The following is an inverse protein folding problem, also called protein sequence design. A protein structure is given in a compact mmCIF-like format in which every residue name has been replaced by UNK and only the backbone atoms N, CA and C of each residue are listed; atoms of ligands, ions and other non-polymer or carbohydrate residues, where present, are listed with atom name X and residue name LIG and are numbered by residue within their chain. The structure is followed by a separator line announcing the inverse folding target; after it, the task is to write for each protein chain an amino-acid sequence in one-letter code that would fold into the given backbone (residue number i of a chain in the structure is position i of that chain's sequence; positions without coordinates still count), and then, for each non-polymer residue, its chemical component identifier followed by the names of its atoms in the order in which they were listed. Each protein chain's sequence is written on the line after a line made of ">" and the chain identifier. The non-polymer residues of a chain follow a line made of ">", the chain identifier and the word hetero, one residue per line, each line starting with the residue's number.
data_IF_923448871208
#
_entry.id   IF_923448871208
#
_cell.length_a   1.000
_cell.length_b   1.000
_cell.length_c   1.000
_cell.angle_alpha   90.00
_cell.angle_beta   90.00
_cell.angle_gamma   90.00
#
_symmetry.space_group_name_H-M   'P 1'
#
loop_
_entity.id
_entity.type
_entity.pdbx_description
1 polymer ?
#
# COMPACT_ATOMS: atom_id res chain seq x y z
N UNK A 1 -51.90 4.72 -45.42
CA UNK A 1 -52.02 3.03 -45.06
C UNK A 1 -51.02 2.83 -44.58
N UNK A 2 -51.50 2.38 -43.33
CA UNK A 2 -50.58 1.37 -42.32
C UNK A 2 -49.17 1.91 -41.87
N UNK A 3 -49.39 2.90 -40.79
CA UNK A 3 -48.53 1.97 -39.67
C UNK A 3 -47.30 0.85 -39.72
N UNK A 4 -46.55 1.33 -38.74
CA UNK A 4 -45.73 0.36 -38.28
C UNK A 4 -45.22 0.95 -36.79
N UNK A 5 -45.59 1.27 -35.38
CA UNK A 5 -45.11 1.01 -34.88
C UNK A 5 -43.59 0.20 -34.46
N UNK A 6 -42.61 1.11 -34.17
CA UNK A 6 -41.48 0.38 -33.40
C UNK A 6 -41.29 1.00 -32.02
N UNK A 7 -41.56 -0.21 -31.22
CA UNK A 7 -41.11 -0.04 -29.84
C UNK A 7 -39.77 -0.32 -29.71
N UNK A 8 -39.44 0.95 -29.35
CA UNK A 8 -38.14 1.42 -28.62
C UNK A 8 -37.79 0.96 -27.01
N UNK A 9 -37.69 -0.12 -26.93
CA UNK A 9 -37.16 -1.06 -25.43
C UNK A 9 -36.00 -0.46 -25.16
N UNK A 10 -36.19 0.81 -24.31
CA UNK A 10 -34.88 1.16 -23.49
C UNK A 10 -34.86 0.48 -21.92
N UNK A 11 -33.55 -0.10 -22.18
CA UNK A 11 -33.37 -1.36 -21.26
C UNK A 11 -32.40 -0.06 -20.23
N UNK A 12 -32.66 1.14 -19.21
CA UNK A 12 -32.34 1.54 -18.26
C UNK A 12 -31.31 1.07 -17.34
N UNK A 13 -30.20 0.51 -17.25
CA UNK A 13 -29.43 -0.37 -16.89
C UNK A 13 -28.83 0.34 -15.70
N UNK A 14 -29.76 0.26 -14.22
CA UNK A 14 -29.05 1.65 -13.04
C UNK A 14 -28.27 1.12 -12.83
N UNK A 15 -26.21 1.36 -12.66
CA UNK A 15 -25.41 0.93 -12.21
C UNK A 15 -25.73 1.90 -10.89
N UNK A 16 -26.19 1.04 -9.95
CA UNK A 16 -26.16 1.82 -8.40
C UNK A 16 -24.32 1.45 -8.29
N UNK A 17 -24.20 2.97 -8.28
CA UNK A 17 -23.09 3.62 -7.05
C UNK A 17 -23.62 3.38 -6.14
N UNK A 18 -23.00 2.61 -5.34
CA UNK A 18 -23.17 2.26 -3.53
C UNK A 18 -22.00 3.07 -3.51
N UNK A 19 -22.04 4.65 -3.21
CA UNK A 19 -20.82 5.26 -2.54
C UNK A 19 -21.09 4.99 -1.53
N UNK A 20 -20.00 4.03 -0.89
CA UNK A 20 -20.12 3.83 0.86
C UNK A 20 -19.35 4.87 1.60
N UNK A 21 -20.06 5.97 1.64
CA UNK A 21 -19.61 7.06 2.05
C UNK A 21 -19.16 6.70 3.80
N UNK A 22 -18.04 6.19 3.88
CA UNK A 22 -16.70 6.54 5.39
C UNK A 22 -16.25 7.44 5.45
N UNK A 23 -16.90 8.02 5.93
CA UNK A 23 -16.36 9.71 7.25
C UNK A 23 -15.35 9.07 8.02
N UNK A 24 -13.91 9.25 7.86
CA UNK A 24 -12.75 9.01 8.73
C UNK A 24 -11.62 8.96 8.06
N UNK A 25 -10.73 10.43 8.21
CA UNK A 25 -9.89 10.71 7.86
C UNK A 25 -8.02 9.88 7.48
N UNK A 26 -8.86 8.70 7.01
CA UNK A 26 -7.51 7.79 7.06
C UNK A 26 -7.07 8.06 5.26
N UNK A 27 -6.28 8.80 4.93
CA UNK A 27 -5.42 8.39 3.59
C UNK A 27 -5.40 7.21 2.99
N UNK A 28 -6.76 6.35 3.00
CA UNK A 28 -6.84 5.02 2.21
C UNK A 28 -5.32 4.77 1.90
N UNK A 29 -4.36 3.89 2.53
CA UNK A 29 -3.45 3.40 1.53
C UNK A 29 -3.96 2.50 0.85
N UNK A 30 -5.30 1.84 0.42
CA UNK A 30 -5.65 1.98 -0.45
C UNK A 30 -4.84 -0.11 -1.04
N UNK A 31 -4.86 -0.80 -0.33
CA UNK A 31 -4.04 -1.89 -0.30
C UNK A 31 -5.36 -2.51 -1.00
N UNK A 32 -5.82 -3.48 -2.70
CA UNK A 32 -6.81 -4.02 -3.04
C UNK A 32 -7.18 -5.69 -1.98
N UNK A 33 -7.83 -5.65 -1.25
CA UNK A 33 -8.44 -6.59 -0.97
C UNK A 33 -7.57 -7.40 0.09
N UNK A 34 -7.06 -6.12 0.84
CA UNK A 34 -6.42 -6.52 1.96
C UNK A 34 -7.24 -6.04 3.44
N UNK A 35 -7.17 -6.52 4.43
CA UNK A 35 -8.22 -6.15 5.42
C UNK A 35 -7.24 -5.38 6.73
N UNK A 36 -6.90 -4.25 6.51
CA UNK A 36 -6.41 -3.41 6.82
C UNK A 36 -5.83 -3.50 8.85
N UNK A 37 -6.70 -4.05 9.00
CA UNK A 37 -6.55 -4.42 10.70
C UNK A 37 -6.56 -5.73 10.91
N UNK A 38 -6.31 -6.44 10.08
CA UNK A 38 -5.54 -7.99 10.31
C UNK A 38 -4.53 -7.89 10.94
N UNK A 39 -4.29 -8.62 12.31
CA UNK A 39 -3.31 -8.73 12.39
C UNK A 39 -2.52 -10.38 11.60
N UNK A 40 -3.31 -10.93 11.16
CA UNK A 40 -2.66 -12.09 10.15
C UNK A 40 -2.08 -11.21 8.72
N UNK A 41 -0.89 -12.12 8.42
CA UNK A 41 0.17 -12.19 7.17
C UNK A 41 -0.88 -12.09 6.40
N UNK A 42 -0.98 -11.19 5.36
CA UNK A 42 -1.82 -10.80 4.15
C UNK A 42 -0.46 -10.56 2.66
N UNK A 43 -1.20 -12.00 1.79
CA UNK A 43 -0.45 -11.76 0.40
C UNK A 43 -0.88 -10.45 -0.06
N UNK A 44 -0.14 -9.36 -0.59
CA UNK A 44 -0.91 -8.27 -1.29
C UNK A 44 -0.66 -8.47 -2.71
N UNK A 45 1.07 -8.88 -3.04
CA UNK A 45 1.05 -9.23 -4.87
C UNK A 45 1.70 -10.05 -4.77
N UNK A 46 2.38 -10.59 -5.42
CA UNK A 46 3.47 -11.82 -5.97
C UNK A 46 4.43 -11.46 -6.40
N UNK A 47 4.24 -10.14 -7.19
CA UNK A 47 5.36 -9.37 -7.97
C UNK A 47 6.31 -8.72 -6.37
N UNK A 48 7.47 -8.76 -7.09
CA UNK A 48 8.91 -8.75 -5.78
C UNK A 48 9.13 -7.49 -7.02
N UNK A 49 10.24 -6.69 -5.86
CA UNK A 49 11.06 -5.36 -6.39
C UNK A 49 12.25 -5.85 -6.57
N UNK A 50 13.08 -5.09 -7.48
CA UNK A 50 14.28 -5.22 -7.79
C UNK A 50 15.20 -5.13 -6.67
N UNK A 51 16.52 -6.26 -6.12
CA UNK A 51 17.30 -5.77 -4.84
C UNK A 51 17.73 -4.04 -5.28
N UNK A 52 17.98 -3.87 -6.40
CA UNK A 52 18.87 -2.58 -6.04
C UNK A 52 17.95 -1.51 -5.81
N UNK A 53 16.96 -1.77 -6.24
CA UNK A 53 15.61 -0.39 -5.92
C UNK A 53 15.58 -0.50 -4.30
N UNK A 54 15.33 -1.63 -3.91
CA UNK A 54 14.97 -1.44 -2.26
C UNK A 54 16.38 -1.31 -1.83
N UNK A 55 17.53 -1.02 -2.31
CA UNK A 55 18.65 -1.10 -1.43
C UNK A 55 18.90 1.00 -1.91
N UNK A 56 18.04 1.37 -2.82
CA UNK A 56 18.28 2.61 -3.31
C UNK A 56 17.24 3.04 -2.16
N UNK A 57 15.87 2.69 -2.07
CA UNK A 57 15.05 3.24 -1.35
C UNK A 57 15.40 3.45 -0.07
N UNK A 58 16.38 2.37 0.75
CA UNK A 58 16.71 2.06 1.79
C UNK A 58 17.43 2.97 2.22
N UNK A 59 18.77 3.20 1.41
CA UNK A 59 19.75 4.22 1.65
C UNK A 59 19.13 5.55 1.34
N UNK A 60 18.37 6.08 0.05
CA UNK A 60 18.65 7.71 -0.23
C UNK A 60 17.01 8.22 0.18
N UNK A 61 15.68 7.31 0.84
CA UNK A 61 14.98 7.82 1.78
C UNK A 61 14.84 7.57 3.01
N UNK A 62 15.44 6.67 3.59
CA UNK A 62 15.14 6.48 4.87
C UNK A 62 16.45 5.98 5.57
N UNK A 63 17.75 6.87 4.90
CA UNK A 63 19.25 6.88 5.65
C UNK A 63 19.32 6.04 7.04
N UNK A 64 19.27 5.12 6.60
CA UNK A 64 19.36 3.78 7.71
C UNK A 64 18.60 4.45 9.42
N UNK A 65 17.69 5.03 9.75
CA UNK A 65 16.74 5.69 10.44
C UNK A 65 16.33 4.56 10.70
N UNK A 66 16.29 3.95 11.79
CA UNK A 66 15.63 3.33 12.64
C UNK A 66 13.82 3.82 13.45
N UNK A 67 14.13 5.14 13.52
CA UNK A 67 13.17 5.92 14.01
C UNK A 67 12.80 6.87 13.39
N UNK A 68 11.41 7.78 13.03
CA UNK A 68 11.43 8.80 12.41
C UNK A 68 10.52 9.43 13.50
N UNK A 69 10.87 11.02 13.63
CA UNK A 69 10.41 11.44 14.27
C UNK A 69 9.04 12.42 13.80
N UNK A 70 7.97 13.30 14.01
CA UNK A 70 6.95 13.96 13.29
C UNK A 70 7.52 14.94 12.48
N UNK A 71 8.69 15.33 12.96
CA UNK A 71 9.28 16.65 12.28
C UNK A 71 10.21 16.29 11.53
N UNK A 72 10.57 14.68 11.24
CA UNK A 72 11.61 14.48 10.02
C UNK A 72 11.12 14.16 8.97
N UNK A 73 11.60 14.13 7.87
CA UNK A 73 11.51 14.59 6.79
C UNK A 73 10.55 13.29 5.94
N UNK A 74 11.59 12.14 6.31
CA UNK A 74 11.47 10.56 6.10
C UNK A 74 9.72 10.37 7.01
N UNK A 75 8.89 10.85 7.99
CA UNK A 75 7.78 10.66 8.57
C UNK A 75 7.11 10.99 8.00
N UNK A 76 7.24 12.30 6.76
CA UNK A 76 6.21 12.53 6.21
C UNK A 76 5.92 12.16 4.73
N UNK A 77 6.67 10.85 4.49
CA UNK A 77 6.33 10.10 3.25
C UNK A 77 5.34 9.23 3.75
N UNK A 78 4.78 8.53 2.30
CA UNK A 78 3.39 7.76 2.06
C UNK A 78 3.81 6.53 1.75
N UNK A 79 3.05 5.59 1.85
CA UNK A 79 2.92 4.16 1.06
C UNK A 79 3.07 4.37 0.00
N UNK A 80 2.12 5.18 -0.66
CA UNK A 80 1.89 5.30 -2.10
C UNK A 80 3.08 6.34 -2.26
N UNK A 81 3.98 7.25 -2.49
CA UNK A 81 5.08 7.68 -2.48
C UNK A 81 6.50 6.38 -2.56
N UNK A 82 6.63 5.85 -1.51
CA UNK A 82 7.38 5.06 -1.59
C UNK A 82 6.93 3.87 -2.43
N UNK A 83 5.56 3.47 -2.52
CA UNK A 83 5.58 2.34 -4.11
C UNK A 83 5.79 2.64 -5.10
N UNK A 84 5.33 3.72 -5.30
CA UNK A 84 5.77 4.51 -6.78
C UNK A 84 7.10 4.86 -7.31
N UNK A 85 8.18 4.75 -6.16
CA UNK A 85 9.71 4.80 -6.08
C UNK A 85 9.90 3.05 -6.07
N UNK A 86 9.66 2.03 -5.84
CA UNK A 86 9.49 0.88 -5.70
C UNK A 86 9.30 0.20 -7.07
N UNK A 87 8.22 0.41 -7.31
CA UNK A 87 7.81 0.31 -8.35
C UNK A 87 6.32 -0.58 -8.84
N UNK A 88 6.21 -1.49 -7.34
CA UNK A 88 5.73 -2.61 -6.90
C UNK A 88 4.56 -2.61 -5.99
N UNK A 89 3.30 -2.91 -5.59
CA UNK A 89 3.01 -3.11 -4.39
C UNK A 89 3.82 -3.95 -3.58
N UNK A 90 3.56 -3.94 -2.02
CA UNK A 90 4.01 -4.45 -0.86
C UNK A 90 3.83 -6.33 -1.18
N UNK A 91 4.75 -6.80 -0.95
CA UNK A 91 4.22 -8.56 -1.03
C UNK A 91 3.93 -8.75 0.17
N UNK A 92 3.30 -8.49 1.20
CA UNK A 92 2.87 -8.55 2.44
C UNK A 92 2.65 -7.11 3.09
N UNK A 93 1.55 -7.87 3.93
CA UNK A 93 0.99 -6.70 4.89
C UNK A 93 0.18 -7.76 6.05
N UNK A 94 0.66 -6.68 7.32
CA UNK A 94 0.56 -6.93 8.56
C UNK A 94 -0.26 -5.95 9.52
N UNK A 95 -1.02 -5.92 10.40
CA UNK A 95 -1.38 -4.80 11.34
C UNK A 95 -0.74 -5.41 12.77
N UNK A 96 0.18 -4.25 13.21
CA UNK A 96 0.12 -4.70 14.49
C UNK A 96 -0.36 -3.67 15.28
N UNK A 97 -1.48 -4.59 15.77
CA UNK A 97 -2.43 -3.87 17.07
C UNK A 97 -1.86 -3.22 18.32
N UNK A 98 -0.93 -3.71 19.12
CA UNK A 98 0.02 -3.11 20.02
C UNK A 98 0.14 -1.99 19.85
N UNK A 99 0.93 -1.52 18.57
CA UNK A 99 1.75 -0.38 18.18
C UNK A 99 0.98 0.22 17.66
N UNK A 100 -0.49 0.04 16.97
CA UNK A 100 -1.37 1.15 15.96
C UNK A 100 -0.70 1.08 14.75
N UNK A 101 0.06 0.01 14.07
CA UNK A 101 0.68 0.39 12.90
C UNK A 101 0.70 -0.85 12.26
N UNK A 102 0.56 -0.40 10.72
CA UNK A 102 0.62 -1.56 9.76
C UNK A 102 2.10 -1.66 9.19
N UNK A 103 2.77 -2.69 9.20
CA UNK A 103 3.50 -3.66 8.22
C UNK A 103 3.35 -4.05 6.96
N UNK A 104 3.90 -3.62 6.18
CA UNK A 104 4.37 -3.58 4.49
C UNK A 104 5.77 -3.54 4.24
N UNK A 105 5.68 -5.45 3.59
CA UNK A 105 7.09 -5.66 3.08
C UNK A 105 7.49 -5.87 1.83
N UNK A 106 8.21 -5.46 1.46
CA UNK A 106 8.88 -6.12 0.19
C UNK A 106 10.13 -6.95 -0.05
N UNK A 107 10.08 -7.86 -0.78
CA UNK A 107 10.71 -9.19 -1.02
C UNK A 107 11.51 -8.64 -2.17
N UNK A 108 12.65 -8.90 -1.94
CA UNK A 108 13.82 -9.09 -3.40
C UNK A 108 13.41 -9.90 -4.46
N UNK A 109 13.70 -9.69 -5.77
CA UNK A 109 13.42 -10.59 -6.71
C UNK A 109 14.58 -11.59 -6.96
N UNK A 110 15.36 -11.14 -6.25
CA UNK A 110 16.97 -12.02 -6.82
C UNK A 110 17.31 -12.99 -5.23
N UNK A 111 16.52 -12.52 -4.45
CA UNK A 111 16.84 -13.23 -2.96
C UNK A 111 15.87 -12.91 -1.96
N UNK A 112 14.65 -13.92 -1.73
CA UNK A 112 13.91 -13.85 -0.75
C UNK A 112 14.61 -13.83 1.06
N UNK A 113 15.51 -13.68 0.88
CA UNK A 113 16.11 -13.41 2.17
C UNK A 113 16.20 -11.72 2.44
N UNK A 114 16.26 -11.29 1.37
CA UNK A 114 16.68 -9.54 1.13
C UNK A 114 15.26 -8.85 1.75
N UNK A 115 14.74 -8.03 2.17
CA UNK A 115 13.83 -7.48 2.43
C UNK A 115 13.52 -5.98 2.61
N UNK A 116 12.65 -5.48 2.53
CA UNK A 116 12.28 -3.75 3.35
C UNK A 116 11.33 -4.07 3.82
N UNK A 117 10.68 -3.50 4.94
CA UNK A 117 9.86 -3.40 5.71
C UNK A 117 9.48 -2.03 6.59
N UNK A 118 8.07 -1.45 5.97
CA UNK A 118 8.38 0.04 6.40
C UNK A 118 6.86 -0.23 7.27
N UNK A 119 6.80 0.40 8.47
CA UNK A 119 5.97 0.47 9.57
C UNK A 119 4.95 2.33 9.27
N UNK A 120 4.06 2.44 9.33
CA UNK A 120 3.39 3.11 9.02
C UNK A 120 2.06 2.98 9.90
N UNK A 121 2.17 4.51 11.03
CA UNK A 121 1.08 4.31 11.94
C UNK A 121 -0.40 4.75 11.20
N UNK A 122 -1.37 4.74 12.18
CA UNK A 122 -2.82 4.32 11.83
C UNK A 122 -3.25 6.09 11.09
N UNK A 123 -1.93 7.30 11.17
CA UNK A 123 -2.11 8.58 10.78
C UNK A 123 -1.77 8.17 8.99
N UNK A 124 -1.70 7.19 8.65
CA UNK A 124 -0.71 7.05 7.21
C UNK A 124 0.53 7.49 7.01
N UNK A 125 0.79 7.76 8.31
CA UNK A 125 3.02 8.21 8.06
C UNK A 125 3.82 7.30 8.58
N UNK A 126 5.08 6.99 7.68
CA UNK A 126 6.34 6.24 7.96
C UNK A 126 6.50 6.46 9.76
N UNK A 127 6.58 5.55 10.56
CA UNK A 127 7.32 5.59 11.85
C UNK A 127 8.48 4.50 11.95
N UNK A 128 9.10 3.67 10.86
CA UNK A 128 10.08 3.07 11.05
C UNK A 128 10.28 2.34 10.10
N UNK A 129 11.21 1.67 9.70
CA UNK A 129 11.86 0.73 8.90
C UNK A 129 12.55 -0.06 9.05
N UNK A 130 13.02 -1.32 8.62
CA UNK A 130 13.67 -2.52 8.86
C UNK A 130 13.75 -3.10 7.53
N UNK A 131 15.46 -3.57 7.53
CA UNK A 131 16.10 -3.93 6.26
C UNK A 131 16.62 -4.98 6.63
N UNK A 132 16.76 -6.29 5.97
CA UNK A 132 16.89 -7.43 5.70
C UNK A 132 17.91 -7.93 4.82
N UNK A 133 19.72 -7.87 5.34
CA UNK A 133 20.41 -8.32 3.79
C UNK A 133 20.23 -7.39 2.75
N UNK A 134 20.17 -5.84 3.01
CA UNK A 134 20.22 -4.70 2.37
C UNK A 134 21.22 -3.75 2.59
N UNK A 135 22.03 -3.85 1.78
CA UNK A 135 22.86 -2.45 2.02
C UNK A 135 22.41 -1.01 1.78
N UNK A 136 23.38 0.10 2.84
CA UNK A 136 23.21 1.62 3.10
C UNK A 136 24.10 1.78 1.93
#
# INVERSE_FOLDING_TARGET
>A
MKKMIALLLTALMGLALTACGGDGGSKDTGLPGVDMKSTEVQAVTSDRAALAVLNETFATYLGGLNYFTESDAQSKLTYAELKEHIGVDCSEYRYEEEYQRGVYTWYAAEDDACCLSLFFGDNGKLIAAGAYNLSL
#
